data_IF_255782215002
#
_entry.id   IF_255782215002
#
_cell.length_a   1.000
_cell.length_b   1.000
_cell.length_c   1.000
_cell.angle_alpha   90.00
_cell.angle_beta   90.00
_cell.angle_gamma   90.00
#
_symmetry.space_group_name_H-M   'P 1'
#
loop_
_entity.id
_entity.type
_entity.pdbx_description
1 polymer ?
#
# COMPACT_ATOMS: atom_id res chain seq x y z
N UNK A 1 23.23 -35.11 7.63
CA UNK A 1 22.27 -34.10 7.40
C UNK A 1 21.90 -34.20 5.96
N UNK A 2 21.92 -35.31 5.17
CA UNK A 2 21.61 -34.96 3.24
C UNK A 2 20.30 -35.77 2.84
N UNK A 3 19.61 -36.37 3.95
CA UNK A 3 18.13 -36.86 4.22
C UNK A 3 17.26 -35.84 4.12
N UNK A 4 17.38 -34.57 4.46
CA UNK A 4 16.22 -33.69 4.63
C UNK A 4 16.21 -32.59 3.51
N UNK A 5 16.78 -32.46 2.78
CA UNK A 5 17.09 -31.77 1.69
C UNK A 5 16.05 -32.45 0.48
N UNK A 6 15.94 -33.63 0.58
CA UNK A 6 14.86 -34.53 -0.59
C UNK A 6 13.93 -34.15 -0.38
N UNK A 7 13.39 -34.19 1.10
CA UNK A 7 11.91 -34.09 1.40
C UNK A 7 11.56 -32.69 0.88
N UNK A 8 12.28 -32.05 1.54
CA UNK A 8 11.99 -30.51 0.77
C UNK A 8 11.79 -29.94 -0.70
N UNK A 9 12.77 -31.08 -1.53
CA UNK A 9 12.23 -30.86 -3.15
C UNK A 9 11.01 -31.41 -3.38
N UNK A 10 10.47 -32.54 -2.82
CA UNK A 10 9.31 -33.61 -2.99
C UNK A 10 8.06 -32.88 -2.76
N UNK A 11 8.21 -32.36 -1.29
CA UNK A 11 7.14 -30.69 -0.76
C UNK A 11 6.93 -29.81 -2.04
N UNK A 12 7.92 -29.30 -2.55
CA UNK A 12 7.76 -28.21 -3.51
C UNK A 12 7.25 -28.54 -5.15
N UNK A 13 7.55 -29.86 -5.09
CA UNK A 13 6.44 -30.73 -6.40
C UNK A 13 4.85 -30.66 -6.03
N UNK A 14 4.65 -31.03 -5.19
CA UNK A 14 3.40 -31.21 -5.12
C UNK A 14 2.70 -30.22 -4.55
N UNK A 15 2.94 -28.95 -4.11
CA UNK A 15 2.87 -27.45 -4.20
C UNK A 15 2.25 -26.58 -5.33
N UNK A 16 3.56 -26.81 -6.59
CA UNK A 16 3.08 -26.45 -8.24
C UNK A 16 1.84 -27.48 -8.60
N UNK A 17 1.23 -28.77 -8.42
CA UNK A 17 0.03 -29.23 -8.81
C UNK A 17 -1.10 -28.61 -8.43
N UNK A 18 -0.91 -28.12 -7.15
CA UNK A 18 -2.56 -27.20 -7.22
C UNK A 18 -2.17 -25.86 -7.56
N UNK A 19 -1.47 -25.48 -7.96
CA UNK A 19 -1.43 -23.53 -8.67
C UNK A 19 -2.21 -23.61 -9.71
N UNK A 20 -1.59 -24.61 -10.84
CA UNK A 20 -1.95 -25.25 -12.31
C UNK A 20 -3.30 -25.36 -12.06
N UNK A 21 -4.25 -26.48 -11.48
CA UNK A 21 -5.82 -26.42 -10.89
C UNK A 21 -6.47 -25.38 -10.74
N UNK A 22 -5.79 -24.63 -10.40
CA UNK A 22 -6.83 -23.41 -10.09
C UNK A 22 -7.04 -22.27 -11.09
N UNK A 23 -5.51 -22.12 -12.07
CA UNK A 23 -5.65 -21.26 -13.32
C UNK A 23 -7.10 -21.86 -13.93
N UNK A 24 -6.90 -23.20 -14.30
CA UNK A 24 -7.48 -23.82 -15.71
C UNK A 24 -9.03 -23.73 -14.71
N UNK A 25 -10.00 -23.46 -13.33
CA UNK A 25 -10.56 -23.13 -12.96
C UNK A 25 -11.10 -21.99 -13.03
N UNK A 26 -10.12 -21.18 -13.01
CA UNK A 26 -10.91 -19.47 -13.07
C UNK A 26 -10.91 -18.98 -14.56
N UNK A 27 -10.00 -20.06 -15.65
CA UNK A 27 -10.20 -19.84 -17.17
C UNK A 27 -11.92 -19.93 -17.97
N UNK A 28 -12.43 -21.13 -16.83
CA UNK A 28 -13.64 -21.32 -17.57
C UNK A 28 -14.94 -20.75 -16.96
N UNK A 29 -14.50 -19.75 -16.01
CA UNK A 29 -15.44 -18.64 -15.24
C UNK A 29 -15.54 -17.04 -15.84
N UNK A 30 -14.56 -17.01 -17.12
CA UNK A 30 -14.85 -15.73 -17.38
C UNK A 30 -15.88 -15.77 -18.54
N UNK A 31 -17.35 -15.45 -18.00
CA UNK A 31 -18.30 -15.18 -19.36
C UNK A 31 -18.29 -13.92 -19.96
N UNK A 32 -18.07 -13.57 -20.73
CA UNK A 32 -18.30 -11.74 -21.52
C UNK A 32 -18.87 -10.98 -19.99
N UNK A 33 -18.05 -10.53 -19.29
CA UNK A 33 -18.22 -8.54 -19.41
C UNK A 33 -17.26 -8.10 -20.21
N UNK A 34 -17.57 -6.76 -20.92
CA UNK A 34 -15.99 -6.20 -21.74
C UNK A 34 -15.01 -6.20 -20.50
N UNK A 35 -13.51 -6.05 -20.82
CA UNK A 35 -12.20 -6.46 -20.32
C UNK A 35 -12.34 -5.20 -19.08
N UNK A 36 -12.93 -4.78 -18.18
CA UNK A 36 -12.93 -3.39 -17.18
C UNK A 36 -11.28 -3.30 -17.03
N UNK A 37 -11.13 -2.36 -17.81
CA UNK A 37 -9.23 -1.94 -17.35
C UNK A 37 -8.56 -2.39 -15.79
N UNK A 38 -7.96 -3.10 -15.94
CA UNK A 38 -7.26 -3.28 -14.60
C UNK A 38 -6.09 -1.83 -13.86
N UNK A 39 -6.15 -0.91 -14.83
CA UNK A 39 -5.80 0.74 -14.57
C UNK A 39 -6.65 1.72 -13.89
N UNK A 40 -5.58 2.10 -12.57
CA UNK A 40 -6.61 3.20 -12.25
C UNK A 40 -5.48 4.72 -12.32
N UNK A 41 -6.00 5.75 -11.69
CA UNK A 41 -5.34 6.67 -11.16
C UNK A 41 -5.86 6.86 -9.59
N UNK A 42 -5.34 7.34 -8.99
CA UNK A 42 -4.98 7.37 -7.71
C UNK A 42 -4.62 8.67 -7.60
N UNK A 43 -5.69 9.50 -6.33
CA UNK A 43 -5.49 11.18 -5.41
C UNK A 43 -5.41 10.38 -3.93
N UNK A 44 -4.62 10.99 -3.26
CA UNK A 44 -4.85 10.88 -1.56
C UNK A 44 -4.29 12.06 -0.77
N UNK A 45 -4.86 12.13 0.25
CA UNK A 45 -4.58 13.24 0.97
C UNK A 45 -3.97 12.79 2.37
N UNK A 46 -3.02 13.51 3.04
CA UNK A 46 -2.32 12.76 3.92
C UNK A 46 -1.87 11.64 4.54
N UNK A 47 -1.38 10.59 3.19
CA UNK A 47 -0.62 9.57 3.17
C UNK A 47 0.29 9.04 3.27
N UNK A 48 0.85 9.93 3.84
CA UNK A 48 2.40 9.72 4.11
C UNK A 48 3.47 9.80 3.00
N UNK A 49 2.83 10.58 2.21
CA UNK A 49 3.64 10.65 0.93
C UNK A 49 3.92 12.21 0.20
N UNK A 50 3.12 12.73 1.11
CA UNK A 50 2.96 14.36 1.43
C UNK A 50 1.57 14.96 1.72
N UNK A 51 1.66 15.81 1.98
CA UNK A 51 0.10 16.54 2.03
C UNK A 51 -1.08 15.88 1.00
N UNK A 52 -0.66 16.23 -0.45
CA UNK A 52 -1.58 15.42 -1.18
C UNK A 52 -0.73 14.50 -2.46
N UNK A 53 -1.07 13.64 -3.07
CA UNK A 53 -0.40 12.74 -3.82
C UNK A 53 -1.38 12.36 -4.85
N UNK A 54 -0.97 12.02 -6.07
CA UNK A 54 -1.00 11.49 -7.24
C UNK A 54 -0.28 10.17 -7.93
N UNK A 55 -1.17 9.18 -8.43
CA UNK A 55 -0.55 8.06 -8.66
C UNK A 55 -1.23 7.31 -9.71
N UNK A 56 -0.53 6.18 -10.21
CA UNK A 56 -1.47 5.30 -11.15
C UNK A 56 -1.07 4.23 -10.83
N UNK A 57 -1.58 3.03 -10.96
CA UNK A 57 -1.72 2.18 -10.11
C UNK A 57 -2.44 0.69 -11.40
N UNK A 58 -2.39 -0.23 -10.78
CA UNK A 58 -3.18 -1.73 -11.61
C UNK A 58 -3.58 -2.48 -10.52
N UNK A 59 -4.70 -2.90 -10.78
CA UNK A 59 -5.30 -4.10 -10.02
C UNK A 59 -4.92 -5.48 -10.59
N UNK A 60 -4.46 -6.48 -9.71
CA UNK A 60 -4.08 -7.45 -10.10
C UNK A 60 -4.61 -9.15 -9.27
N UNK A 61 -4.62 -10.02 -9.33
CA UNK A 61 -4.45 -11.73 -8.53
C UNK A 61 -6.61 -11.31 -8.46
N UNK A 62 -7.10 -11.00 -9.24
CA UNK A 62 -8.41 -10.98 -9.30
C UNK A 62 -9.32 -9.83 -8.87
N UNK A 63 -8.69 -8.88 -9.27
CA UNK A 63 -8.76 -7.67 -8.12
C UNK A 63 -8.51 -7.34 -6.59
N UNK A 64 -7.92 -8.65 -5.89
CA UNK A 64 -7.61 -8.36 -4.55
C UNK A 64 -6.50 -7.67 -4.32
N UNK A 65 -5.46 -7.46 -5.37
CA UNK A 65 -4.25 -6.71 -5.10
C UNK A 65 -3.86 -5.56 -5.95
N UNK A 66 -3.91 -4.76 -5.25
CA UNK A 66 -3.52 -3.49 -5.86
C UNK A 66 -1.80 -3.10 -5.45
N UNK A 67 -1.52 -2.74 -6.77
CA UNK A 67 -0.05 -1.95 -6.91
C UNK A 67 0.29 -0.72 -7.15
N UNK A 68 0.54 0.35 -6.63
CA UNK A 68 0.78 2.24 -7.47
C UNK A 68 1.70 2.36 -6.49
N UNK A 69 2.15 3.51 -8.32
CA UNK A 69 3.29 4.51 -7.50
C UNK A 69 2.70 6.08 -7.78
N UNK A 70 2.99 6.42 -6.51
CA UNK A 70 2.29 7.71 -6.29
C UNK A 70 3.23 9.02 -6.09
N UNK A 71 3.48 9.79 -6.61
CA UNK A 71 4.22 11.17 -6.45
C UNK A 71 3.65 12.01 -5.69
N UNK A 72 4.40 12.46 -4.35
CA UNK A 72 3.67 13.17 -4.00
C UNK A 72 4.32 15.26 -3.40
N UNK A 73 3.20 16.21 -2.61
CA UNK A 73 4.06 17.00 -2.59
C UNK A 73 3.55 17.43 -0.75
N UNK A 74 4.38 18.12 -0.16
CA UNK A 74 4.17 18.86 1.31
C UNK A 74 4.63 20.24 1.14
N UNK A 75 3.44 20.94 1.20
CA UNK A 75 4.28 22.46 0.91
C UNK A 75 5.15 22.96 2.14
N UNK A 76 6.08 24.20 2.39
CA UNK A 76 6.90 24.08 3.24
C UNK A 76 6.35 25.08 4.27
N UNK A 77 5.16 25.79 4.08
CA UNK A 77 4.42 25.82 4.81
C UNK A 77 4.03 24.84 6.66
N UNK A 78 3.89 23.47 6.00
CA UNK A 78 4.06 22.53 7.05
C UNK A 78 5.22 21.99 7.67
N UNK A 79 6.21 21.71 6.59
CA UNK A 79 7.24 20.71 6.88
C UNK A 79 8.86 21.54 6.92
N UNK A 80 8.67 23.28 7.01
CA UNK A 80 9.55 23.80 7.31
C UNK A 80 10.47 24.10 5.90
N UNK A 81 10.16 23.04 5.18
CA UNK A 81 11.12 22.91 3.48
C UNK A 81 9.91 22.24 2.68
N UNK A 82 10.46 22.63 1.51
CA UNK A 82 9.57 22.08 -0.16
C UNK A 82 9.64 20.68 -0.15
N UNK A 83 9.21 19.20 0.54
CA UNK A 83 9.54 18.34 0.13
C UNK A 83 8.47 17.53 -0.97
N UNK A 84 9.09 16.56 -1.94
CA UNK A 84 8.65 15.90 -3.10
C UNK A 84 8.96 14.36 -2.22
N UNK A 85 8.25 13.51 -2.67
CA UNK A 85 8.30 12.28 -2.18
C UNK A 85 7.58 11.20 -3.60
N UNK A 86 8.47 10.16 -3.80
CA UNK A 86 7.43 8.87 -4.39
C UNK A 86 7.47 7.68 -3.70
N UNK A 87 6.54 7.12 -4.26
CA UNK A 87 6.40 6.24 -3.57
C UNK A 87 5.17 4.94 -4.11
N UNK A 88 5.89 3.58 -3.42
CA UNK A 88 5.11 2.40 -3.93
C UNK A 88 4.46 2.01 -3.27
N UNK A 89 3.37 1.89 -3.25
CA UNK A 89 2.08 0.76 -2.38
C UNK A 89 1.83 -0.46 -2.70
N UNK A 90 1.27 -1.53 -1.87
CA UNK A 90 0.57 -2.65 -2.30
C UNK A 90 -0.83 -2.56 -1.09
N UNK A 91 -1.46 -2.94 -1.69
CA UNK A 91 -2.98 -2.92 -0.92
C UNK A 91 -3.52 -4.31 -1.49
N UNK A 92 -3.57 -5.05 -0.22
CA UNK A 92 -4.50 -6.24 -0.65
C UNK A 92 -5.93 -6.50 0.25
N UNK A 93 -6.75 -6.29 -0.76
CA UNK A 93 -8.14 -6.93 -0.22
C UNK A 93 -8.78 -8.57 0.34
N UNK A 94 -8.66 -8.61 1.53
CA UNK A 94 -9.00 -9.69 1.85
C UNK A 94 -10.03 -10.21 2.27
N UNK A 95 -11.23 -9.52 2.21
CA UNK A 95 -12.77 -10.06 2.36
C UNK A 95 -13.28 -9.26 0.76
N UNK A 96 -14.25 -10.34 0.48
CA UNK A 96 -15.17 -9.73 -0.87
C UNK A 96 -15.68 -8.91 -0.50
N UNK A 97 -16.19 -7.33 -1.30
CA UNK A 97 -16.71 -6.60 -1.05
C UNK A 97 -18.74 -6.72 -1.23
N UNK A 98 -19.13 -6.14 -0.37
CA UNK A 98 -20.37 -6.41 0.60
C UNK A 98 -21.23 -5.34 -0.97
N UNK A 99 -22.48 -5.68 -1.88
CA UNK A 99 -23.17 -5.14 -2.35
C UNK A 99 -23.76 -4.32 -1.45
N UNK A 100 -24.36 -2.70 -1.57
CA UNK A 100 -25.22 -2.17 -0.51
C UNK A 100 -25.92 -1.03 -1.24
N UNK A 101 -26.87 -1.49 -1.92
CA UNK A 101 -27.91 -0.89 -2.71
C UNK A 101 -27.33 -0.80 -4.16
N UNK A 102 -26.47 0.80 -4.44
CA UNK A 102 -26.09 1.59 -5.23
C UNK A 102 -24.49 1.76 -5.48
N UNK A 103 -23.83 1.05 -4.06
CA UNK A 103 -22.48 0.86 -4.46
C UNK A 103 -22.01 -0.35 -3.92
N UNK A 104 -20.97 -0.86 -3.79
CA UNK A 104 -20.18 -2.10 -3.67
C UNK A 104 -19.04 -1.20 -2.10
N UNK A 105 -19.11 -2.10 -1.07
CA UNK A 105 -18.40 -1.25 0.34
C UNK A 105 -17.31 -2.72 0.19
N UNK A 106 -16.11 -2.39 0.27
CA UNK A 106 -14.91 -3.47 0.85
C UNK A 106 -14.68 -2.76 2.39
N UNK A 107 -15.03 -3.54 3.40
CA UNK A 107 -14.75 -3.36 4.23
C UNK A 107 -13.40 -3.15 4.69
N UNK A 108 -12.27 -3.82 4.41
CA UNK A 108 -11.11 -4.03 4.81
C UNK A 108 -10.20 -4.32 3.64
N UNK A 109 -9.62 -3.11 3.87
CA UNK A 109 -7.79 -3.35 2.81
C UNK A 109 -6.68 -2.98 3.62
N UNK A 110 -5.75 -4.12 3.62
CA UNK A 110 -4.77 -3.85 4.43
C UNK A 110 -3.24 -3.16 3.26
N UNK A 111 -2.12 -3.15 4.19
CA UNK A 111 -1.05 -3.05 2.53
C UNK A 111 -0.16 -2.30 3.53
N UNK A 112 1.12 -2.52 2.70
CA UNK A 112 1.95 -1.43 2.83
C UNK A 112 2.75 -0.72 1.74
N UNK A 113 3.54 0.47 2.19
CA UNK A 113 4.14 1.43 1.00
C UNK A 113 5.40 1.71 1.52
N UNK A 114 5.98 1.63 0.44
CA UNK A 114 7.47 1.84 0.25
C UNK A 114 7.47 3.45 -0.35
N UNK A 115 8.34 4.43 0.78
CA UNK A 115 8.31 5.99 0.05
C UNK A 115 9.96 6.31 0.07
N UNK A 116 9.96 7.48 -1.21
CA UNK A 116 11.50 8.08 -0.74
C UNK A 116 11.08 9.55 -1.19
N UNK A 117 11.97 10.20 0.06
CA UNK A 117 11.41 11.68 -0.07
C UNK A 117 13.16 12.09 -0.58
N UNK A 118 13.23 12.89 -1.45
CA UNK A 118 13.88 14.07 -1.72
C UNK A 118 14.31 15.06 -1.18
N UNK A 119 15.53 15.46 -0.88
CA UNK A 119 15.87 16.69 -0.31
C UNK A 119 17.65 16.51 0.11
N UNK A 120 18.01 17.53 -0.09
CA UNK A 120 19.51 17.28 0.53
C UNK A 120 20.06 16.88 1.92
N UNK A 121 18.79 16.91 2.60
CA UNK A 121 18.71 17.21 3.76
C UNK A 121 18.29 15.49 4.53
N UNK A 122 17.93 14.61 3.33
CA UNK A 122 17.40 13.02 3.19
C UNK A 122 18.59 12.27 2.67
N UNK A 123 19.21 11.33 3.78
CA UNK A 123 20.12 10.49 3.25
C UNK A 123 19.03 9.40 3.02
N UNK A 124 19.61 8.65 1.89
CA UNK A 124 19.15 6.81 1.41
C UNK A 124 20.07 5.88 1.49
N UNK A 125 21.08 5.84 2.14
CA UNK A 125 22.62 5.45 2.64
C UNK A 125 22.82 5.80 4.08
N UNK A 126 22.77 4.76 4.85
CA UNK A 126 24.11 4.82 6.11
C UNK A 126 25.48 5.45 5.87
N UNK A 127 25.88 5.46 4.47
CA UNK A 127 27.35 5.86 4.39
C UNK A 127 27.52 7.47 4.18
N UNK A 128 26.33 8.37 4.45
CA UNK A 128 25.84 9.38 4.39
C UNK A 128 25.74 10.21 5.84
N UNK A 129 25.19 9.31 7.03
CA UNK A 129 25.28 9.60 8.23
C UNK A 129 26.44 9.58 9.13
N UNK A 130 27.29 9.17 8.20
CA UNK A 130 28.85 9.80 8.91
C UNK A 130 29.73 11.13 8.85
N UNK A 131 28.36 11.98 8.44
CA UNK A 131 28.83 13.60 8.17
C UNK A 131 28.16 13.76 10.06
N UNK A 132 27.20 13.22 10.29
CA UNK A 132 26.93 12.96 12.03
C UNK A 132 27.87 12.17 12.77
N UNK A 133 28.97 13.08 13.73
CA UNK A 133 29.41 12.28 14.74
C UNK A 133 28.98 11.10 15.65
N UNK A 134 27.38 10.94 15.91
CA UNK A 134 27.18 9.96 16.89
C UNK A 134 26.26 9.04 16.19
N UNK A 135 26.28 8.77 15.24
CA UNK A 135 25.27 7.60 14.31
C UNK A 135 23.69 7.71 14.70
N UNK A 136 23.18 9.05 15.42
CA UNK A 136 22.12 9.72 15.94
C UNK A 136 21.01 8.88 15.03
N UNK A 137 20.63 8.40 14.15
CA UNK A 137 20.17 7.58 13.37
C UNK A 137 20.40 6.55 12.92
N UNK A 138 19.36 5.51 13.09
CA UNK A 138 19.41 4.05 13.03
C UNK A 138 18.76 3.27 11.79
N UNK A 139 17.87 4.16 11.02
CA UNK A 139 17.75 3.96 9.70
C UNK A 139 17.91 4.75 8.61
N UNK A 140 17.48 4.91 7.33
CA UNK A 140 17.91 6.01 5.96
C UNK A 140 16.66 7.10 6.59
N UNK A 141 16.85 8.58 6.71
CA UNK A 141 16.35 9.02 6.89
C UNK A 141 15.27 9.46 5.29
N UNK A 142 16.27 9.08 4.17
CA UNK A 142 15.30 8.94 2.85
C UNK A 142 13.75 8.01 2.68
N UNK A 143 14.37 6.78 2.98
CA UNK A 143 13.57 5.36 2.82
C UNK A 143 12.18 5.57 4.02
N UNK A 144 11.25 5.21 3.71
CA UNK A 144 10.04 5.25 4.86
C UNK A 144 9.28 3.86 4.45
N UNK A 145 8.76 2.89 5.81
CA UNK A 145 7.73 1.74 5.30
C UNK A 145 7.02 2.43 5.93
N UNK A 146 5.36 2.11 5.62
CA UNK A 146 4.23 2.81 6.13
C UNK A 146 3.17 1.43 5.97
N UNK A 147 2.94 1.27 7.34
CA UNK A 147 1.83 0.15 7.43
C UNK A 147 0.73 0.82 7.38
N UNK A 148 -0.49 0.40 6.83
CA UNK A 148 -1.81 0.86 6.87
C UNK A 148 -2.98 -0.49 6.58
N UNK A 149 -4.09 -0.29 7.70
CA UNK A 149 -5.33 -0.56 7.13
C UNK A 149 -6.70 0.30 7.00
N UNK A 150 -8.05 -0.02 6.26
CA UNK A 150 -8.21 0.21 5.60
C UNK A 150 -9.69 0.12 4.81
N UNK A 151 -10.61 0.99 4.29
CA UNK A 151 -11.78 0.69 3.71
C UNK A 151 -11.95 1.31 2.45
N UNK A 152 -12.79 0.82 1.29
CA UNK A 152 -13.31 1.64 0.18
C UNK A 152 -14.38 1.61 -0.12
N UNK A 153 -14.94 1.99 -0.86
CA UNK A 153 -16.19 2.14 -1.44
C UNK A 153 -16.24 2.82 -2.73
N UNK A 154 -16.97 2.00 -3.84
CA UNK A 154 -16.90 1.69 -5.10
C UNK A 154 -18.13 2.23 -5.66
N UNK A 155 -18.44 2.86 -6.54
CA UNK A 155 -19.74 4.01 -6.53
C UNK A 155 -20.08 2.87 -8.05
N UNK A 156 -19.87 1.51 -8.12
CA UNK A 156 -20.58 0.69 -9.47
C UNK A 156 -21.95 0.63 -9.92
N UNK A 157 -22.95 1.02 -9.34
CA UNK A 157 -23.85 1.13 -10.14
C UNK A 157 -24.60 2.39 -10.13
N UNK A 158 -23.89 3.61 -9.83
CA UNK A 158 -24.39 4.95 -10.25
C UNK A 158 -23.26 5.33 -12.04
N UNK A 159 -24.32 5.72 -12.87
CA UNK A 159 -23.81 5.43 -13.74
C UNK A 159 -22.40 6.67 -14.02
N UNK A 160 -23.30 7.50 -14.10
CA UNK A 160 -21.83 8.55 -14.49
C UNK A 160 -20.80 8.73 -13.64
N UNK A 161 -21.11 7.71 -12.07
CA UNK A 161 -19.84 7.89 -11.30
C UNK A 161 -19.15 6.55 -10.63
N UNK A 162 -19.61 5.42 -12.03
CA UNK A 162 -19.38 3.84 -11.89
C UNK A 162 -17.53 3.71 -12.15
N UNK A 163 -16.47 5.05 -12.27
CA UNK A 163 -15.33 4.68 -12.32
C UNK A 163 -14.70 5.44 -11.26
N UNK A 164 -15.03 6.07 -10.14
CA UNK A 164 -15.14 6.46 -9.12
C UNK A 164 -15.08 5.62 -7.82
N UNK A 165 -14.36 5.75 -6.92
CA UNK A 165 -13.91 4.95 -5.87
C UNK A 165 -13.20 6.04 -4.55
N UNK A 166 -14.11 5.59 -3.49
CA UNK A 166 -13.31 6.37 -2.15
C UNK A 166 -12.79 5.72 -1.54
N UNK A 167 -11.62 5.90 -1.02
CA UNK A 167 -11.45 5.13 -0.03
C UNK A 167 -10.44 5.57 1.56
N UNK A 168 -10.10 5.05 2.55
CA UNK A 168 -9.86 5.79 3.85
C UNK A 168 -8.55 4.71 4.09
N UNK A 169 -7.10 5.10 4.94
CA UNK A 169 -6.18 3.97 5.15
C UNK A 169 -6.19 4.98 6.80
N UNK A 170 -6.10 4.13 7.88
CA UNK A 170 -5.59 4.49 9.17
C UNK A 170 -4.33 3.63 9.05
N UNK A 171 -3.17 3.68 9.09
CA UNK A 171 -1.94 3.75 9.20
C UNK A 171 -0.23 4.50 10.12
N UNK A 172 0.33 4.07 10.22
CA UNK A 172 1.51 4.39 11.08
C UNK A 172 3.07 3.61 10.09
N UNK A 173 4.08 4.74 10.51
CA UNK A 173 5.46 4.65 9.51
C UNK A 173 5.80 3.56 10.94
N UNK A 174 6.88 2.13 9.90
CA UNK A 174 7.76 1.38 10.38
C UNK A 174 8.56 1.91 11.82
N UNK A 175 9.32 2.56 11.71
CA UNK A 175 10.08 3.49 13.17
C UNK A 175 8.92 3.66 14.15
N UNK A 176 7.91 4.10 13.94
CA UNK A 176 7.33 4.14 15.17
C UNK A 176 6.14 3.08 15.79
N UNK A 177 6.25 2.34 14.73
CA UNK A 177 5.66 1.13 15.25
C UNK A 177 6.30 0.13 16.09
N UNK A 178 7.41 0.09 15.22
CA UNK A 178 8.65 -0.29 16.32
C UNK A 178 9.31 0.03 17.76
N UNK A 179 8.81 1.66 17.64
CA UNK A 179 9.11 2.12 18.91
C UNK A 179 8.05 1.90 19.90
N UNK A 180 6.93 1.65 19.41
CA UNK A 180 5.65 1.46 20.32
C UNK A 180 5.61 0.03 21.16
N UNK A 181 5.83 -1.09 19.91
CA UNK A 181 5.94 -2.49 20.20
C UNK A 181 7.50 -2.63 21.25
N UNK A 182 8.48 -1.63 21.30
CA UNK A 182 9.20 -1.74 22.01
C UNK A 182 9.23 -0.66 23.74
N UNK A 183 8.12 0.02 23.51
CA UNK A 183 8.07 0.93 24.71
C UNK A 183 6.65 1.42 24.45
N UNK A 184 5.62 0.63 25.14
CA UNK A 184 4.15 0.78 24.92
C UNK A 184 3.68 1.75 25.51
N UNK A 185 4.50 2.05 26.74
CA UNK A 185 4.32 3.13 28.22
C UNK A 185 4.20 4.85 27.59
N UNK A 186 4.86 4.69 26.71
CA UNK A 186 5.69 6.71 25.83
C UNK A 186 4.67 6.81 24.90
N UNK A 187 4.72 5.90 23.73
CA UNK A 187 3.40 6.60 22.89
C UNK A 187 2.13 5.93 23.14
N UNK A 188 1.36 6.90 22.94
CA UNK A 188 -0.33 6.96 22.51
C UNK A 188 -0.82 6.52 20.82
N UNK A 189 -1.53 5.31 20.84
CA UNK A 189 -1.64 5.02 19.37
C UNK A 189 -2.17 6.17 18.60
N UNK A 190 -2.85 7.21 19.23
CA UNK A 190 -3.40 8.24 18.25
C UNK A 190 -2.26 9.33 17.80
N UNK A 191 -1.00 9.26 18.68
CA UNK A 191 -0.18 9.97 18.12
C UNK A 191 0.80 9.33 17.12
N UNK A 192 0.43 7.97 16.98
CA UNK A 192 1.39 7.26 15.82
C UNK A 192 0.33 7.01 14.53
N UNK A 193 -0.74 6.53 14.81
CA UNK A 193 -1.26 6.77 13.94
C UNK A 193 -1.96 7.59 12.82
N UNK A 194 -1.95 7.94 11.63
CA UNK A 194 -2.41 8.93 10.63
C UNK A 194 -3.57 8.21 10.17
N UNK A 195 -4.82 9.40 9.44
CA UNK A 195 -5.79 8.88 8.81
C UNK A 195 -4.99 9.87 7.60
N UNK A 196 -5.50 8.85 6.30
CA UNK A 196 -5.62 9.02 4.90
C UNK A 196 -6.67 9.08 4.05
N UNK A 197 -7.42 10.07 3.52
CA UNK A 197 -8.34 9.81 2.40
C UNK A 197 -7.97 9.82 1.08
N UNK A 198 -8.74 9.10 0.33
CA UNK A 198 -8.40 9.47 -1.26
C UNK A 198 -9.35 8.85 -1.80
N UNK A 199 -9.00 9.67 -3.13
CA UNK A 199 -10.26 9.19 -4.33
C UNK A 199 -9.46 8.36 -5.99
N UNK A 200 -9.69 7.24 -6.38
CA UNK A 200 -9.06 6.25 -7.63
C UNK A 200 -10.71 6.60 -8.44
N UNK A 201 -10.13 6.80 -9.82
CA UNK A 201 -10.78 6.90 -11.21
C UNK A 201 -9.97 5.11 -12.12
N UNK A 202 -10.85 4.85 -12.14
CA UNK A 202 -10.91 3.53 -13.01
C UNK A 202 -10.46 4.01 -14.13
N UNK A 203 -9.14 3.65 -15.33
CA UNK A 203 -9.70 4.04 -16.98
C UNK A 203 -10.39 3.47 -17.97
#
# INVERSE_FOLDING_TARGET
MKGYLYMLLLGCFLLSKTAFSQEVADSLAQEEEKPLTPYYLKAQFAGSIGLVSVGVGKQSFNRRLETDFSFGYLPQKLAGDRLYTVAVKSTFFPVKPVPVKTLDWQPLSLGMQISYTFGDDFFASERFLARYPNRYYRFSTAIHYYLFAGGQVNLVRVEKLRRFSGYYEVGTMGEYLISYIQNPGYLSPAKIFNLALGVKMRL
#
